data_IF_864395927859
#
_entry.id   IF_864395927859
#
_cell.length_a   1.000
_cell.length_b   1.000
_cell.length_c   1.000
_cell.angle_alpha   90.00
_cell.angle_beta   90.00
_cell.angle_gamma   90.00
#
_symmetry.space_group_name_H-M   'P 1'
#
loop_
_entity.id
_entity.type
_entity.pdbx_description
1 polymer ?
#
# COMPACT_ATOMS: atom_id res chain seq x y z
N UNK A 1 -44.73 -52.29 -17.21
CA UNK A 1 -43.98 -51.44 -18.69
C UNK A 1 -43.24 -50.42 -18.22
N UNK A 2 -42.25 -50.11 -17.76
CA UNK A 2 -41.30 -49.04 -17.11
C UNK A 2 -40.98 -48.08 -18.63
N UNK A 3 -41.59 -47.10 -17.48
CA UNK A 3 -40.95 -45.80 -18.54
C UNK A 3 -39.47 -45.14 -18.34
N UNK A 4 -38.49 -44.78 -19.17
CA UNK A 4 -37.16 -44.47 -18.71
C UNK A 4 -37.24 -42.91 -18.18
N UNK A 5 -36.07 -42.78 -17.10
CA UNK A 5 -36.39 -41.23 -16.40
C UNK A 5 -34.78 -40.80 -17.33
N UNK A 6 -35.12 -39.77 -18.35
CA UNK A 6 -34.34 -39.00 -18.95
C UNK A 6 -33.37 -38.17 -17.74
N UNK A 7 -32.74 -38.32 -17.43
CA UNK A 7 -31.67 -37.80 -16.24
C UNK A 7 -30.56 -36.47 -17.13
N UNK A 8 -30.68 -35.53 -17.78
CA UNK A 8 -30.02 -34.42 -18.19
C UNK A 8 -28.94 -34.15 -17.09
N UNK A 9 -27.72 -34.38 -17.59
CA UNK A 9 -26.44 -33.82 -16.72
C UNK A 9 -26.31 -32.76 -17.78
N UNK A 10 -26.70 -31.59 -17.53
CA UNK A 10 -25.85 -30.45 -17.51
C UNK A 10 -24.57 -30.19 -16.76
N UNK A 11 -23.87 -30.39 -18.12
CA UNK A 11 -22.40 -29.75 -18.05
C UNK A 11 -22.14 -28.46 -17.97
N UNK A 12 -21.96 -27.53 -16.66
CA UNK A 12 -21.85 -26.24 -17.07
C UNK A 12 -20.43 -26.17 -17.07
N UNK A 13 -19.98 -26.09 -18.24
CA UNK A 13 -18.55 -25.49 -18.58
C UNK A 13 -18.41 -23.74 -18.34
N UNK A 14 -17.31 -23.99 -16.90
CA UNK A 14 -17.56 -22.65 -16.31
C UNK A 14 -16.03 -22.19 -17.31
N UNK A 15 -16.75 -21.15 -18.72
CA UNK A 15 -15.52 -20.96 -19.00
C UNK A 15 -15.39 -19.18 -18.11
N UNK A 16 -14.15 -19.40 -17.22
CA UNK A 16 -13.62 -18.11 -16.35
C UNK A 16 -12.98 -17.28 -17.20
N UNK A 17 -14.16 -16.65 -17.87
CA UNK A 17 -13.84 -14.85 -18.81
C UNK A 17 -12.74 -14.28 -17.27
N UNK A 18 -11.42 -14.88 -17.61
CA UNK A 18 -10.83 -13.52 -17.01
C UNK A 18 -11.11 -12.30 -17.34
N UNK A 19 -11.84 -12.06 -16.92
CA UNK A 19 -12.53 -10.11 -17.18
C UNK A 19 -10.90 -9.63 -16.92
N UNK A 20 -9.92 -9.34 -17.75
CA UNK A 20 -8.86 -7.99 -17.22
C UNK A 20 -9.59 -7.01 -17.65
N UNK A 21 -10.14 -6.66 -16.07
CA UNK A 21 -10.07 -5.50 -15.72
C UNK A 21 -9.46 -4.27 -16.52
N UNK A 22 -9.73 -3.53 -16.85
CA UNK A 22 -8.88 -2.91 -17.96
C UNK A 22 -8.46 -1.85 -17.09
N UNK A 23 -7.21 -1.65 -17.01
CA UNK A 23 -6.48 -0.67 -16.43
C UNK A 23 -6.74 0.66 -16.54
N UNK A 24 -7.99 1.09 -16.20
CA UNK A 24 -8.10 2.58 -16.24
C UNK A 24 -7.13 3.37 -15.28
N UNK A 25 -7.56 4.92 -15.45
CA UNK A 25 -6.70 5.79 -14.54
C UNK A 25 -7.78 5.51 -12.91
N UNK A 26 -6.58 5.97 -12.30
CA UNK A 26 -7.78 5.73 -10.80
C UNK A 26 -9.39 6.79 -10.33
N UNK A 27 -9.91 6.28 -9.82
CA UNK A 27 -11.19 7.07 -9.68
C UNK A 27 -10.79 8.76 -8.84
N UNK A 28 -9.65 8.23 -8.01
CA UNK A 28 -9.47 9.22 -7.00
C UNK A 28 -7.87 9.37 -6.74
N UNK A 29 -7.37 10.67 -6.15
CA UNK A 29 -5.82 10.95 -5.98
C UNK A 29 -5.96 11.30 -4.10
N UNK A 30 -4.97 10.47 -3.51
CA UNK A 30 -5.17 10.28 -2.00
C UNK A 30 -4.35 12.15 -1.72
N UNK A 31 -4.60 12.77 -0.77
CA UNK A 31 -4.74 14.42 -0.80
C UNK A 31 -3.20 14.64 0.02
N UNK A 32 -2.66 13.77 0.45
CA UNK A 32 -1.12 14.23 1.34
C UNK A 32 -0.28 13.92 0.26
N UNK A 33 1.20 14.73 0.56
CA UNK A 33 2.31 14.28 -0.28
C UNK A 33 3.43 14.04 1.09
N UNK A 34 4.34 13.56 0.36
CA UNK A 34 5.79 12.87 1.17
C UNK A 34 6.98 13.71 -0.05
N UNK A 35 7.19 14.61 0.42
CA UNK A 35 8.62 14.78 -0.16
C UNK A 35 9.68 13.97 -0.40
N UNK A 36 10.02 13.58 -1.30
CA UNK A 36 11.22 12.36 -1.65
C UNK A 36 12.04 13.06 -3.02
N UNK A 37 13.80 13.63 -2.11
CA UNK A 37 14.49 14.60 -3.36
C UNK A 37 14.10 14.95 -4.45
N UNK A 38 13.41 15.94 -3.97
CA UNK A 38 12.62 17.19 -5.07
C UNK A 38 11.82 16.53 -5.96
N UNK A 39 11.02 14.97 -5.65
CA UNK A 39 10.02 14.97 -5.93
C UNK A 39 8.84 14.38 -4.55
N UNK A 40 7.49 14.10 -5.33
CA UNK A 40 6.17 14.21 -4.20
C UNK A 40 5.96 12.89 -4.45
N UNK A 41 5.90 11.58 -3.60
CA UNK A 41 4.84 10.55 -3.47
C UNK A 41 3.39 11.11 -2.96
N UNK A 42 2.19 10.66 -3.46
CA UNK A 42 1.36 10.54 -3.00
C UNK A 42 0.72 9.41 -2.10
N UNK A 43 -0.57 9.88 -0.84
CA UNK A 43 -0.28 9.13 0.31
C UNK A 43 -1.95 9.75 0.79
N UNK A 44 -2.60 8.82 1.44
CA UNK A 44 -3.69 9.24 2.72
C UNK A 44 -3.41 8.84 3.64
N UNK A 45 -3.43 9.74 4.79
CA UNK A 45 -3.31 9.73 6.44
C UNK A 45 -4.55 10.14 6.72
N UNK A 46 -4.92 8.61 7.86
CA UNK A 46 -5.84 8.87 9.32
C UNK A 46 -5.90 10.63 10.01
N UNK A 47 -4.64 11.23 9.53
CA UNK A 47 -4.63 12.73 10.48
C UNK A 47 -3.47 12.63 9.83
N UNK A 48 -2.79 14.48 9.98
CA UNK A 48 -1.84 14.96 9.77
C UNK A 48 -0.52 14.08 10.52
N UNK A 49 0.77 14.66 10.19
CA UNK A 49 1.67 13.75 10.85
C UNK A 49 3.03 14.75 10.96
N UNK A 50 3.09 16.42 10.90
CA UNK A 50 3.89 17.54 10.27
C UNK A 50 3.66 17.93 12.09
N UNK A 51 3.20 17.53 13.33
CA UNK A 51 2.89 18.14 14.56
C UNK A 51 3.38 16.18 15.44
N UNK A 52 4.28 17.02 16.75
CA UNK A 52 3.68 15.90 18.08
C UNK A 52 3.13 14.96 17.91
N UNK A 53 3.27 13.77 17.81
CA UNK A 53 2.08 12.50 17.85
C UNK A 53 1.77 11.91 19.37
N UNK A 54 2.01 12.46 20.62
CA UNK A 54 2.53 11.60 21.77
C UNK A 54 1.31 10.62 22.21
N UNK A 55 -0.24 10.74 21.59
CA UNK A 55 -0.62 9.81 21.71
C UNK A 55 -0.89 8.19 20.88
N UNK A 56 -0.08 8.12 19.65
CA UNK A 56 0.07 7.65 18.75
C UNK A 56 1.10 6.65 19.12
N UNK A 57 0.83 4.91 19.07
CA UNK A 57 1.37 4.02 19.84
C UNK A 57 2.09 3.04 18.69
N UNK A 58 0.64 2.94 17.68
CA UNK A 58 1.18 1.86 16.46
C UNK A 58 0.48 2.73 15.09
N UNK A 59 1.56 2.16 14.30
CA UNK A 59 1.50 2.70 12.88
C UNK A 59 0.88 1.62 12.21
N UNK A 60 -0.28 2.03 10.97
CA UNK A 60 -0.45 0.85 10.26
C UNK A 60 0.04 1.22 8.46
N UNK A 61 0.79 1.03 7.94
CA UNK A 61 0.72 1.12 6.49
C UNK A 61 0.14 0.24 5.72
N UNK A 62 -0.93 0.89 4.77
CA UNK A 62 -1.28 -0.20 3.94
C UNK A 62 -0.82 -0.29 2.21
N UNK A 63 -0.61 -1.25 2.10
CA UNK A 63 -0.50 -1.34 0.70
C UNK A 63 -1.56 -1.72 -0.32
N UNK A 64 -2.17 -0.94 -1.26
CA UNK A 64 -3.50 -1.27 -2.43
C UNK A 64 -2.54 -2.40 -2.91
N UNK A 65 -4.06 -3.29 -3.95
CA UNK A 65 -3.63 -4.09 -4.78
C UNK A 65 -3.13 -3.61 -5.81
N UNK A 66 -3.58 -4.00 -7.46
CA UNK A 66 -3.10 -3.61 -9.01
C UNK A 66 -3.61 -1.88 -9.01
N UNK A 67 -5.03 -1.84 -8.79
CA UNK A 67 -6.09 -0.78 -8.90
C UNK A 67 -5.89 0.40 -8.38
N UNK A 68 -4.82 0.81 -7.80
CA UNK A 68 -4.39 1.51 -7.18
C UNK A 68 -5.21 2.62 -5.99
N UNK A 69 -6.08 1.79 -5.60
CA UNK A 69 -7.22 2.53 -4.29
C UNK A 69 -6.75 2.75 -3.45
N UNK A 70 -5.77 3.39 -3.24
CA UNK A 70 -5.22 3.82 -2.04
C UNK A 70 -6.26 4.11 -0.85
N UNK A 71 -7.27 5.20 -0.83
CA UNK A 71 -7.97 5.45 -0.44
C UNK A 71 -8.87 4.50 0.09
N UNK A 72 -9.32 3.51 -0.86
CA UNK A 72 -10.60 2.02 -0.34
C UNK A 72 -9.60 1.50 1.16
N UNK A 73 -8.40 1.27 0.50
CA UNK A 73 -7.49 0.62 1.56
C UNK A 73 -7.35 1.27 2.94
N UNK A 74 -7.30 2.81 3.22
CA UNK A 74 -7.04 3.31 4.30
C UNK A 74 -8.66 3.31 5.05
N UNK A 75 -9.51 3.12 4.53
CA UNK A 75 -11.40 3.17 5.35
C UNK A 75 -11.65 1.85 5.75
N UNK A 76 -10.81 0.85 4.60
CA UNK A 76 -10.64 -0.75 5.69
C UNK A 76 -9.77 -0.72 7.18
N UNK A 77 -8.71 -0.03 6.51
CA UNK A 77 -8.00 -0.49 8.24
C UNK A 77 -8.14 0.56 8.99
N UNK A 78 -9.09 1.91 9.02
CA UNK A 78 -9.66 2.58 9.55
C UNK A 78 -10.80 2.44 10.31
N UNK A 79 -11.82 1.35 9.48
CA UNK A 79 -12.68 0.80 9.65
C UNK A 79 -12.64 -0.72 10.99
N UNK A 80 -11.54 -1.12 10.62
CA UNK A 80 -10.69 -2.37 11.75
C UNK A 80 -10.16 -1.89 12.73
N UNK A 81 -9.54 -0.74 12.55
CA UNK A 81 -8.62 0.02 14.32
C UNK A 81 -9.81 0.68 14.86
N UNK A 82 -11.58 1.73 14.31
CA UNK A 82 -12.62 1.66 15.31
C UNK A 82 -13.39 0.36 15.35
N UNK A 83 -13.30 -0.75 14.90
CA UNK A 83 -13.93 -2.03 15.41
C UNK A 83 -12.88 -2.45 16.43
N UNK A 84 -11.47 -2.30 16.36
CA UNK A 84 -10.49 -2.91 17.88
C UNK A 84 -10.59 -2.09 18.82
N UNK A 85 -10.93 -0.94 18.76
CA UNK A 85 -11.16 0.19 19.72
C UNK A 85 -9.62 0.95 19.31
N UNK A 86 -8.87 1.02 18.76
CA UNK A 86 -7.46 1.31 18.80
C UNK A 86 -6.89 2.42 17.92
N UNK A 87 -8.58 3.23 16.95
CA UNK A 87 -7.71 4.27 16.11
C UNK A 87 -7.47 5.66 17.05
N UNK A 88 -7.83 5.95 18.59
CA UNK A 88 -7.20 6.81 18.74
C UNK A 88 -5.80 6.68 19.28
N UNK A 89 -4.98 5.58 19.38
CA UNK A 89 -3.23 5.22 19.19
C UNK A 89 -2.89 4.60 17.82
N UNK A 90 -3.36 5.07 16.92
CA UNK A 90 -3.26 4.45 16.06
C UNK A 90 -3.13 5.34 14.86
N UNK A 91 -1.88 5.97 14.00
CA UNK A 91 -1.81 6.35 12.83
C UNK A 91 -2.35 5.56 11.59
N UNK A 92 -3.19 5.88 10.47
CA UNK A 92 -3.20 5.32 9.28
C UNK A 92 -2.68 5.68 7.79
N UNK A 93 -1.89 4.73 7.60
CA UNK A 93 -0.89 5.41 6.48
C UNK A 93 -1.31 4.79 4.92
N UNK A 94 -1.70 5.33 4.04
CA UNK A 94 -1.75 4.83 2.80
C UNK A 94 -1.57 4.99 1.41
N UNK A 95 -0.24 4.63 1.26
CA UNK A 95 0.97 4.94 0.16
C UNK A 95 -0.07 4.75 -1.09
N UNK A 96 -0.23 5.50 -2.38
CA UNK A 96 -0.67 5.53 -3.65
C UNK A 96 0.59 6.12 -4.62
N UNK A 97 0.64 4.50 -5.27
CA UNK A 97 1.94 4.23 -6.24
C UNK A 97 1.06 4.81 -7.53
N UNK A 98 1.06 6.02 -7.79
CA UNK A 98 0.11 5.85 -9.38
C UNK A 98 1.21 5.78 -10.53
N UNK A 99 0.25 5.69 -11.60
CA UNK A 99 0.93 5.37 -12.95
C UNK A 99 0.63 6.23 -13.92
N UNK A 100 1.60 6.77 -15.35
CA UNK A 100 1.62 7.89 -15.97
C UNK A 100 0.04 8.23 -16.54
N UNK A 101 -1.05 7.23 -16.48
CA UNK A 101 -1.85 7.66 -17.12
C UNK A 101 -2.75 8.05 -16.01
N UNK A 102 -2.52 7.99 -14.55
CA UNK A 102 -3.07 8.68 -13.79
C UNK A 102 -3.19 10.14 -13.40
N UNK A 103 -1.70 10.66 -13.74
CA UNK A 103 -1.11 12.35 -13.91
C UNK A 103 -2.10 12.69 -14.65
N UNK A 104 -2.11 11.75 -16.37
CA UNK A 104 -2.60 12.63 -17.13
C UNK A 104 -4.61 13.11 -17.14
N UNK A 105 -4.50 11.74 -16.77
CA UNK A 105 -6.13 12.05 -16.10
C UNK A 105 -6.44 13.01 -15.48
N UNK A 106 -5.45 13.19 -14.36
CA UNK A 106 -5.96 13.80 -12.97
C UNK A 106 -5.19 15.37 -12.79
N UNK A 107 -4.71 15.19 -14.37
CA UNK A 107 -4.12 16.90 -14.63
C UNK A 107 -2.99 17.27 -13.18
N UNK A 108 -2.36 16.05 -12.91
CA UNK A 108 -1.62 16.13 -11.51
C UNK A 108 -0.22 16.97 -11.90
N UNK A 109 0.65 17.50 -10.96
CA UNK A 109 1.78 18.36 -11.87
C UNK A 109 3.16 17.13 -11.78
N UNK A 110 3.57 17.71 -12.61
CA UNK A 110 4.86 16.87 -12.74
C UNK A 110 5.87 16.46 -11.86
N UNK A 111 5.62 17.04 -10.86
CA UNK A 111 6.41 16.88 -9.59
C UNK A 111 5.72 15.58 -8.73
N UNK A 112 4.56 14.92 -8.94
CA UNK A 112 4.41 13.68 -8.50
C UNK A 112 4.50 12.31 -8.71
N UNK A 113 5.60 11.67 -8.24
CA UNK A 113 5.80 10.55 -8.18
C UNK A 113 4.87 9.33 -9.17
N UNK A 114 5.29 8.89 -10.58
CA UNK A 114 4.52 7.70 -11.30
C UNK A 114 5.40 6.63 -11.45
N UNK A 115 4.74 5.32 -11.90
CA UNK A 115 5.24 4.37 -12.43
C UNK A 115 4.86 3.77 -13.82
N UNK A 116 5.84 3.12 -14.43
CA UNK A 116 4.89 2.32 -15.55
C UNK A 116 4.28 1.07 -15.22
N UNK A 117 2.78 1.23 -15.55
CA UNK A 117 2.12 0.06 -15.32
C UNK A 117 2.30 -0.33 -13.59
N UNK A 118 2.52 -1.21 -13.35
CA UNK A 118 2.91 -2.25 -12.39
C UNK A 118 4.08 -2.11 -11.58
N UNK A 119 4.95 -1.49 -12.44
CA UNK A 119 6.46 -1.47 -11.77
C UNK A 119 6.92 -1.23 -10.40
N UNK A 120 5.87 -0.17 -9.38
CA UNK A 120 5.80 -0.13 -8.34
C UNK A 120 5.26 -1.41 -7.74
N UNK A 121 4.94 -2.48 -8.03
CA UNK A 121 4.55 -3.89 -7.36
C UNK A 121 6.19 -4.79 -7.00
N UNK A 122 6.89 -4.62 -7.96
CA UNK A 122 8.35 -5.09 -8.22
C UNK A 122 9.43 -4.22 -7.50
N UNK A 123 9.34 -2.98 -6.87
CA UNK A 123 10.21 -1.91 -6.35
C UNK A 123 10.90 -1.34 -7.47
N UNK A 124 10.32 -1.08 -8.62
CA UNK A 124 10.28 -0.52 -9.94
C UNK A 124 11.47 0.61 -9.53
N UNK A 125 11.95 1.38 -10.42
CA UNK A 125 12.11 3.16 -10.00
C UNK A 125 11.15 3.78 -10.65
N UNK A 126 10.60 5.14 -10.38
CA UNK A 126 10.03 5.61 -10.94
C UNK A 126 9.87 6.37 -12.26
N UNK A 127 9.32 6.28 -13.67
CA UNK A 127 9.14 6.69 -14.72
C UNK A 127 9.45 8.61 -14.77
N UNK A 128 8.65 9.48 -13.30
CA UNK A 128 9.02 10.09 -13.34
C UNK A 128 8.78 10.65 -12.39
N UNK A 129 9.05 12.21 -11.30
CA UNK A 129 9.81 13.16 -12.35
C UNK A 129 11.52 12.69 -12.07
N UNK A 130 11.38 11.87 -10.89
CA UNK A 130 12.79 11.59 -10.70
C UNK A 130 12.87 10.17 -10.60
N UNK A 131 13.87 8.92 -10.77
CA UNK A 131 14.35 7.86 -10.35
C UNK A 131 13.73 7.26 -8.91
N UNK A 132 13.13 6.96 -8.14
CA UNK A 132 12.44 6.97 -6.89
C UNK A 132 12.17 5.49 -6.96
N UNK A 133 12.75 4.37 -6.23
CA UNK A 133 11.57 3.14 -6.27
C UNK A 133 10.48 2.93 -4.95
N UNK A 134 10.09 2.63 -5.15
CA UNK A 134 8.59 2.29 -4.29
C UNK A 134 9.09 2.02 -2.97
N UNK A 135 10.48 0.81 -3.14
CA UNK A 135 10.57 0.94 -1.74
C UNK A 135 11.19 2.26 -0.83
N UNK A 136 11.88 2.96 -1.51
CA UNK A 136 12.38 4.53 -1.18
C UNK A 136 11.58 4.99 -0.76
N UNK A 137 10.08 5.08 -1.34
CA UNK A 137 9.51 5.94 -0.46
C UNK A 137 8.61 4.91 1.00
N UNK A 138 8.60 3.57 0.79
CA UNK A 138 8.53 3.53 2.31
C UNK A 138 9.95 3.56 3.23
N UNK A 139 10.28 3.45 2.82
CA UNK A 139 12.07 4.10 3.51
C UNK A 139 11.84 5.28 4.06
N UNK A 140 11.21 6.18 3.13
CA UNK A 140 10.90 8.11 4.08
C UNK A 140 9.91 7.66 4.90
N UNK A 141 8.75 7.01 4.22
CA UNK A 141 7.82 6.82 5.15
C UNK A 141 8.67 6.84 6.66
N UNK A 142 9.08 5.58 6.92
CA UNK A 142 9.61 4.63 8.32
C UNK A 142 11.00 5.82 8.69
N UNK A 143 11.88 6.75 7.93
CA UNK A 143 12.13 7.59 8.20
C UNK A 143 12.02 8.45 9.02
N UNK A 144 10.49 8.95 8.65
CA UNK A 144 9.88 9.97 9.41
C UNK A 144 8.96 9.37 10.51
N UNK A 145 8.64 8.14 10.54
CA UNK A 145 7.96 7.41 11.66
C UNK A 145 8.99 7.25 13.18
N UNK A 146 10.50 7.18 12.70
CA UNK A 146 11.43 7.27 13.76
C UNK A 146 12.09 8.40 14.10
N UNK A 147 11.21 9.22 14.15
CA UNK A 147 11.53 11.18 14.66
C UNK A 147 10.64 10.77 16.12
N UNK A 148 11.83 10.27 16.71
CA UNK A 148 10.98 10.28 18.69
C UNK A 148 10.57 11.63 18.89
N UNK A 149 11.09 12.75 18.13
CA UNK A 149 10.59 14.12 18.61
C UNK A 149 8.99 14.24 17.91
N UNK A 150 8.72 14.01 16.81
CA UNK A 150 6.87 13.24 16.20
C UNK A 150 6.41 12.68 16.89
N UNK A 151 7.08 11.36 17.43
CA UNK A 151 6.25 10.03 17.64
C UNK A 151 7.33 9.40 18.80
N UNK A 152 7.09 10.26 20.28
CA UNK A 152 7.82 9.63 21.19
C UNK A 152 7.59 8.43 21.77
N UNK A 153 6.05 7.98 21.83
CA UNK A 153 5.63 7.02 22.08
C UNK A 153 5.10 5.65 21.20
N UNK A 154 5.69 6.16 19.85
CA UNK A 154 5.39 4.72 19.18
C UNK A 154 6.07 3.56 19.21
N UNK A 155 5.34 2.13 19.24
CA UNK A 155 5.98 0.88 19.68
C UNK A 155 5.75 -0.34 18.44
N UNK A 156 4.95 -0.01 17.44
CA UNK A 156 5.17 -0.89 16.58
C UNK A 156 4.67 -0.20 15.16
N UNK A 157 5.19 -0.70 14.18
CA UNK A 157 4.59 -0.54 12.85
C UNK A 157 4.85 -1.45 12.34
N UNK A 158 3.34 -1.69 11.51
CA UNK A 158 2.51 -2.41 10.60
C UNK A 158 2.55 -2.61 9.21
N UNK A 159 3.18 -2.99 8.47
CA UNK A 159 3.09 -2.78 6.87
C UNK A 159 2.49 -3.81 6.18
N UNK A 160 1.24 -3.21 5.97
CA UNK A 160 0.47 -4.65 5.23
C UNK A 160 0.40 -4.30 3.26
N UNK A 161 0.02 -5.19 3.14
CA UNK A 161 -0.32 -5.20 1.89
C UNK A 161 -1.21 -6.51 1.45
N UNK A 162 -2.53 -6.33 0.38
CA UNK A 162 -3.14 -7.12 -0.38
C UNK A 162 -2.92 -7.65 -2.35
N UNK A 163 -2.57 -8.25 -2.65
CA UNK A 163 -2.62 -8.43 -3.87
C UNK A 163 -0.81 -7.99 -4.55
N UNK A 164 -1.23 -7.11 -5.35
CA UNK A 164 -0.03 -6.17 -5.70
C UNK A 164 0.39 -5.74 -4.64
N UNK A 165 -0.01 -5.05 -3.64
CA UNK A 165 0.48 -4.23 -2.30
C UNK A 165 1.57 -6.04 -1.45
N UNK A 166 1.20 -7.16 -1.48
CA UNK A 166 1.13 -7.50 -0.68
C UNK A 166 2.91 -8.48 -1.58
N UNK A 167 2.63 -8.05 -2.68
CA UNK A 167 4.06 -8.36 -3.66
C UNK A 167 4.92 -7.03 -3.33
N UNK A 168 4.64 -5.84 -3.14
CA UNK A 168 5.70 -5.19 -2.44
C UNK A 168 6.15 -5.21 -0.67
N UNK A 169 5.16 -5.56 -0.09
CA UNK A 169 5.37 -6.01 1.22
C UNK A 169 6.67 -7.47 1.79
N UNK A 170 6.07 -8.10 0.85
CA UNK A 170 7.04 -9.32 0.55
C UNK A 170 8.83 -9.01 0.46
N UNK A 171 8.83 -8.32 -0.98
CA UNK A 171 9.73 -8.36 -1.56
C UNK A 171 10.52 -6.81 -0.66
N UNK A 172 9.73 -6.50 0.19
CA UNK A 172 10.71 -5.38 1.27
C UNK A 172 10.97 -5.61 2.20
N UNK A 173 9.77 -6.57 2.87
CA UNK A 173 10.78 -7.25 4.02
C UNK A 173 11.99 -8.46 3.77
N UNK A 174 12.31 -8.85 2.51
CA UNK A 174 13.39 -9.54 2.15
C UNK A 174 14.33 -8.70 2.28
N UNK A 175 14.33 -7.45 1.57
CA UNK A 175 15.83 -6.78 1.17
C UNK A 175 16.42 -6.20 2.55
N UNK A 176 15.20 -5.79 3.15
CA UNK A 176 15.19 -4.90 4.55
C UNK A 176 15.48 -3.48 4.32
N UNK A 177 15.22 -2.60 5.37
CA UNK A 177 15.84 -0.98 4.96
C UNK A 177 16.92 -0.70 5.78
N UNK A 178 17.49 0.52 5.85
CA UNK A 178 18.35 1.09 6.37
C UNK A 178 17.80 1.19 7.74
N UNK A 179 16.00 1.90 7.50
CA UNK A 179 15.53 2.35 8.59
C UNK A 179 15.19 1.47 9.91
N UNK A 180 15.32 0.00 9.09
CA UNK A 180 15.43 -1.11 10.00
C UNK A 180 15.87 -1.22 11.60
N UNK A 181 16.95 -0.71 11.59
CA UNK A 181 17.88 -0.38 12.51
C UNK A 181 17.93 0.89 12.86
N UNK A 182 17.35 1.77 12.41
CA UNK A 182 17.07 2.92 13.29
C UNK A 182 15.60 2.51 14.35
N UNK A 183 14.37 2.12 13.49
CA UNK A 183 13.65 1.72 14.45
C UNK A 183 14.07 0.83 15.96
N UNK A 184 14.79 -0.16 15.48
CA UNK A 184 15.12 -1.01 16.72
C UNK A 184 16.13 -0.34 17.63
N UNK A 185 16.88 0.50 17.17
CA UNK A 185 17.33 1.51 18.60
C UNK A 185 16.41 2.55 19.13
N UNK A 186 15.84 3.14 18.29
CA UNK A 186 14.44 3.46 19.17
C UNK A 186 13.15 2.59 19.26
N UNK A 187 13.57 1.58 19.52
CA UNK A 187 12.92 0.31 20.43
C UNK A 187 11.27 0.04 19.71
N UNK A 188 11.02 0.17 18.56
CA UNK A 188 9.97 0.52 17.48
C UNK A 188 10.12 -1.15 16.60
N UNK A 189 9.30 -1.68 17.22
CA UNK A 189 8.59 -3.16 16.30
C UNK A 189 8.39 -2.96 14.99
N UNK A 190 8.94 -3.54 13.91
CA UNK A 190 8.59 -3.84 12.73
C UNK A 190 7.76 -4.71 12.29
N UNK A 191 6.51 -5.07 11.54
CA UNK A 191 5.90 -6.05 11.27
C UNK A 191 5.48 -6.34 9.98
N UNK A 192 5.41 -7.31 9.07
CA UNK A 192 4.91 -7.24 8.15
C UNK A 192 3.61 -8.26 7.43
N UNK A 193 2.67 -7.97 7.24
CA UNK A 193 1.44 -8.70 6.72
C UNK A 193 1.29 -8.78 5.29
N UNK A 194 1.62 -9.58 4.58
CA UNK A 194 1.86 -10.67 3.61
C UNK A 194 -0.18 -11.06 3.14
N UNK A 195 -0.88 -10.75 2.04
CA UNK A 195 -2.09 -11.34 2.40
C UNK A 195 -2.78 -11.35 0.12
N UNK A 196 -2.45 -12.46 0.10
CA UNK A 196 -2.39 -12.96 -1.27
C UNK A 196 -1.59 -12.46 -2.68
N UNK A 197 -0.83 -12.42 -2.22
CA UNK A 197 0.12 -11.25 -3.50
C UNK A 197 0.36 -12.30 -4.50
N UNK A 198 -0.24 -11.72 -5.86
CA UNK A 198 -0.09 -12.56 -7.13
C UNK A 198 1.46 -13.37 -7.67
N UNK A 199 2.24 -13.26 -6.98
CA UNK A 199 3.38 -13.76 -7.16
C UNK A 199 4.29 -13.78 -5.87
N UNK A 200 5.25 -14.37 -5.27
CA UNK A 200 6.14 -14.94 -4.39
C UNK A 200 7.73 -15.09 -4.94
N UNK A 201 8.24 -14.31 -4.28
CA UNK A 201 10.00 -13.96 -4.09
C UNK A 201 10.02 -15.55 -3.50
N UNK A 202 11.22 -15.89 -4.90
CA UNK A 202 11.93 -17.33 -4.22
C UNK A 202 13.31 -17.10 -4.80
N UNK A 203 13.95 -18.44 -3.56
CA UNK A 203 15.29 -18.03 -4.08
C UNK A 203 16.15 -19.76 -3.46
#
# INVERSE_FOLDING_TARGET
MIKPLLVLLLSTAFVSLAAHAEDQAVNSISPDRLAINGAEATLGLSQEWVHPKPKIERVVIVLHGRLRNAQTYLRSIERAANQSRERGKTLLIAPQFLDEKDIVAHHLPESILRWRQNGWMEGATSSGPKPVSSFLVLDHILKRLSDSKLFPNLKEIVIAGHSGGAQVVQRYAMIGGKEDALLLREGVKLRYVIANPSSYAYF
#
